data_IF_894959169890
#
_entry.id   IF_894959169890
#
_cell.length_a   1.000
_cell.length_b   1.000
_cell.length_c   1.000
_cell.angle_alpha   90.00
_cell.angle_beta   90.00
_cell.angle_gamma   90.00
#
_symmetry.space_group_name_H-M   'P 1'
#
loop_
_entity.id
_entity.type
_entity.pdbx_description
1 polymer ?
#
# COMPACT_ATOMS: atom_id res chain seq x y z
N UNK A 1 44.28 -67.78 19.94
CA UNK A 1 43.56 -66.91 21.00
C UNK A 1 43.55 -65.78 20.13
N UNK A 2 42.70 -65.64 19.52
CA UNK A 2 42.52 -65.48 18.04
C UNK A 2 42.39 -63.98 17.77
N UNK A 3 43.37 -63.43 17.23
CA UNK A 3 43.49 -62.03 16.75
C UNK A 3 42.01 -61.30 15.86
N UNK A 4 41.28 -62.09 15.32
CA UNK A 4 40.23 -62.13 14.40
C UNK A 4 39.12 -62.06 15.17
N UNK A 5 38.63 -62.49 16.16
CA UNK A 5 37.90 -62.01 17.03
C UNK A 5 37.43 -60.77 17.52
N UNK A 6 38.64 -59.81 18.08
CA UNK A 6 38.85 -58.52 18.46
C UNK A 6 38.97 -57.65 16.92
N UNK A 7 39.14 -58.10 15.86
CA UNK A 7 39.21 -57.14 14.68
C UNK A 7 37.67 -57.31 14.52
N UNK A 8 36.60 -58.06 14.28
CA UNK A 8 35.14 -58.23 13.85
C UNK A 8 33.83 -57.98 14.90
N UNK A 9 34.68 -57.14 16.30
CA UNK A 9 33.89 -56.36 17.26
C UNK A 9 33.96 -55.41 16.89
N UNK A 10 35.52 -54.67 16.41
CA UNK A 10 35.80 -53.07 16.40
C UNK A 10 34.98 -52.58 15.41
N UNK A 11 34.77 -53.34 14.43
CA UNK A 11 34.36 -52.69 13.23
C UNK A 11 32.81 -52.13 13.45
N UNK A 12 31.84 -52.98 13.69
CA UNK A 12 30.45 -52.41 14.13
C UNK A 12 30.30 -51.41 15.10
N UNK A 13 31.58 -51.72 16.28
CA UNK A 13 31.67 -50.27 17.51
C UNK A 13 31.65 -48.89 16.80
N UNK A 14 33.02 -49.14 15.71
CA UNK A 14 33.79 -47.85 15.21
C UNK A 14 32.20 -47.17 14.81
N UNK A 15 31.42 -47.68 13.24
CA UNK A 15 30.41 -47.53 13.05
C UNK A 15 29.57 -46.90 13.68
N UNK A 16 28.95 -47.85 14.55
CA UNK A 16 27.85 -47.27 15.94
C UNK A 16 28.51 -45.54 16.47
N UNK A 17 29.90 -45.59 16.87
CA UNK A 17 30.41 -44.70 17.70
C UNK A 17 30.48 -43.32 16.34
N UNK A 18 30.52 -42.78 14.82
CA UNK A 18 30.46 -42.36 13.87
C UNK A 18 29.11 -42.09 13.59
N UNK A 19 28.18 -42.65 13.71
CA UNK A 19 26.48 -42.49 13.39
C UNK A 19 26.20 -41.43 14.69
N UNK A 20 26.53 -42.13 15.86
CA UNK A 20 25.89 -41.40 17.22
C UNK A 20 26.90 -39.86 17.18
N UNK A 21 28.07 -39.58 16.80
CA UNK A 21 28.56 -38.77 16.53
C UNK A 21 27.51 -37.60 15.22
N UNK A 22 27.61 -38.46 13.99
CA UNK A 22 26.80 -38.06 12.78
C UNK A 22 25.78 -37.01 13.55
N UNK A 23 25.00 -38.10 14.62
CA UNK A 23 23.47 -37.64 14.96
C UNK A 23 23.81 -36.26 15.82
N UNK A 24 24.86 -35.92 16.50
CA UNK A 24 25.44 -35.59 17.70
C UNK A 24 25.49 -33.90 16.98
N UNK A 25 26.02 -34.61 15.64
CA UNK A 25 26.58 -33.47 14.85
C UNK A 25 25.21 -32.61 14.12
N UNK A 26 24.61 -33.54 13.41
CA UNK A 26 23.60 -33.17 12.74
C UNK A 26 22.35 -32.31 13.11
N UNK A 27 22.11 -33.04 14.74
CA UNK A 27 20.76 -32.42 15.54
C UNK A 27 21.86 -30.90 16.66
N UNK A 28 22.97 -30.83 16.78
CA UNK A 28 23.30 -29.10 17.06
C UNK A 28 22.81 -28.21 15.92
N UNK A 29 23.20 -28.62 14.48
CA UNK A 29 22.73 -27.73 13.50
C UNK A 29 21.09 -27.02 13.54
N UNK A 30 20.29 -28.37 13.42
CA UNK A 30 18.86 -28.14 13.45
C UNK A 30 17.92 -27.53 14.48
N UNK A 31 18.37 -28.06 15.95
CA UNK A 31 17.56 -27.44 17.03
C UNK A 31 18.42 -25.97 17.37
N UNK A 32 19.29 -25.16 16.99
CA UNK A 32 19.93 -24.17 17.47
C UNK A 32 19.05 -23.43 15.78
N UNK A 33 18.82 -23.56 15.18
CA UNK A 33 17.93 -22.81 13.50
C UNK A 33 16.25 -22.87 14.25
N UNK A 34 15.92 -23.88 14.93
CA UNK A 34 14.34 -23.99 15.40
C UNK A 34 13.86 -23.71 16.20
N UNK A 35 15.03 -22.86 16.89
CA UNK A 35 15.11 -22.31 18.66
C UNK A 35 15.16 -20.85 17.91
N UNK A 36 15.89 -20.20 16.81
CA UNK A 36 15.72 -19.32 16.30
C UNK A 36 14.83 -18.69 15.70
N UNK A 37 14.16 -19.24 14.89
CA UNK A 37 13.07 -19.50 14.75
C UNK A 37 11.90 -19.47 14.90
N UNK A 38 11.92 -19.88 16.56
CA UNK A 38 10.60 -20.38 17.49
C UNK A 38 10.52 -18.44 17.95
N UNK A 39 12.09 -18.00 18.51
CA UNK A 39 12.53 -16.67 19.13
C UNK A 39 11.81 -15.63 18.05
N UNK A 40 12.18 -15.48 16.74
CA UNK A 40 11.45 -14.72 15.50
C UNK A 40 10.22 -14.87 15.48
N UNK A 41 9.54 -15.86 16.08
CA UNK A 41 7.63 -16.37 15.35
C UNK A 41 7.58 -15.42 16.76
N UNK A 42 7.97 -15.92 18.12
CA UNK A 42 7.44 -15.58 19.12
C UNK A 42 7.20 -13.52 19.10
N UNK A 43 8.49 -13.33 19.13
CA UNK A 43 8.91 -11.59 18.86
C UNK A 43 7.88 -11.29 18.00
N UNK A 44 7.15 -11.62 16.83
CA UNK A 44 6.42 -10.92 15.99
C UNK A 44 5.03 -11.18 16.25
N UNK A 45 4.73 -12.54 16.82
CA UNK A 45 3.42 -12.48 17.53
C UNK A 45 3.54 -11.63 18.40
N UNK A 46 4.17 -11.16 19.37
CA UNK A 46 3.64 -10.38 20.84
C UNK A 46 3.91 -8.75 19.98
N UNK A 47 4.84 -8.31 19.16
CA UNK A 47 4.80 -7.35 18.38
C UNK A 47 3.24 -7.42 17.80
N UNK A 48 2.84 -7.80 17.06
CA UNK A 48 1.69 -8.43 16.25
C UNK A 48 0.29 -7.73 17.46
N UNK A 49 0.23 -8.61 18.26
CA UNK A 49 -0.29 -8.94 19.61
C UNK A 49 -0.44 -7.28 20.48
N UNK A 50 0.45 -6.50 20.78
CA UNK A 50 0.91 -5.32 21.18
C UNK A 50 0.17 -3.96 20.22
N UNK A 51 -0.05 -4.34 19.10
CA UNK A 51 0.10 -3.44 17.91
C UNK A 51 -1.79 -3.26 18.52
N UNK A 52 -2.46 -4.80 18.10
CA UNK A 52 -3.69 -5.04 18.22
C UNK A 52 -4.10 -3.95 19.62
N UNK A 53 -3.45 -4.11 20.48
CA UNK A 53 -3.74 -3.59 22.10
C UNK A 53 -3.30 -2.20 21.86
N UNK A 54 -3.15 -1.19 20.77
CA UNK A 54 -3.21 -0.52 21.25
C UNK A 54 -1.60 0.38 21.31
N UNK A 55 -0.30 -0.55 22.08
CA UNK A 55 0.80 -0.47 22.55
C UNK A 55 1.57 -0.11 21.78
N UNK A 56 1.84 0.77 20.80
CA UNK A 56 2.98 0.57 19.69
C UNK A 56 4.24 0.95 20.36
N UNK A 57 4.12 1.31 21.72
CA UNK A 57 6.20 1.62 22.27
C UNK A 57 6.13 -0.21 22.54
N UNK A 58 5.53 -0.92 23.09
CA UNK A 58 5.71 -2.39 23.63
C UNK A 58 6.23 -2.96 22.28
N UNK A 59 5.64 -2.70 21.03
CA UNK A 59 5.91 -3.28 19.69
C UNK A 59 7.38 -2.70 19.15
N UNK A 60 7.80 -1.93 19.66
CA UNK A 60 9.01 -1.25 18.68
C UNK A 60 9.39 -1.60 19.69
N UNK A 61 9.67 -2.11 20.96
CA UNK A 61 10.37 -2.72 22.21
C UNK A 61 10.90 -4.17 21.67
N UNK A 62 10.22 -4.85 21.57
CA UNK A 62 9.93 -6.33 20.82
C UNK A 62 10.74 -6.61 19.39
N UNK A 63 10.57 -5.81 18.71
CA UNK A 63 11.16 -5.81 17.37
C UNK A 63 12.65 -5.20 17.58
N UNK A 64 13.22 -4.28 18.10
CA UNK A 64 14.65 -3.97 18.60
C UNK A 64 15.05 -4.81 19.29
N UNK A 65 14.28 -5.40 20.37
CA UNK A 65 15.36 -6.32 20.81
C UNK A 65 15.59 -7.81 19.56
N UNK A 66 14.72 -7.76 18.86
CA UNK A 66 14.80 -8.76 17.71
C UNK A 66 15.67 -8.84 16.82
N UNK A 67 15.71 -7.56 16.44
CA UNK A 67 16.59 -7.03 15.51
C UNK A 67 17.91 -6.90 16.32
N UNK A 68 18.63 -6.44 17.91
CA UNK A 68 19.78 -6.67 18.07
C UNK A 68 20.34 -8.54 18.48
N UNK A 69 19.28 -9.11 18.41
CA UNK A 69 19.58 -10.62 18.15
C UNK A 69 19.72 -11.25 16.57
N UNK A 70 19.31 -10.46 15.62
CA UNK A 70 19.52 -10.84 14.28
C UNK A 70 19.42 -10.06 13.37
N UNK A 71 20.88 -9.16 13.19
CA UNK A 71 20.63 -7.50 12.74
C UNK A 71 20.25 -7.64 11.51
N UNK A 72 20.27 -8.94 10.54
CA UNK A 72 20.43 -9.12 8.94
C UNK A 72 19.04 -9.39 8.76
N UNK A 73 18.13 -9.91 9.12
CA UNK A 73 16.61 -9.95 9.25
C UNK A 73 15.97 -8.26 8.46
N UNK A 74 15.56 -8.89 7.67
CA UNK A 74 15.04 -7.82 6.77
C UNK A 74 13.77 -7.10 7.12
N UNK A 75 12.52 -8.19 6.93
CA UNK A 75 11.49 -8.44 7.83
C UNK A 75 11.42 -7.39 8.92
N UNK A 76 11.78 -7.60 9.80
CA UNK A 76 12.44 -6.90 11.35
C UNK A 76 12.48 -5.49 10.95
N UNK A 77 13.55 -4.99 10.14
CA UNK A 77 13.81 -3.57 9.86
C UNK A 77 12.32 -3.25 8.66
N UNK A 78 11.39 -3.91 8.51
CA UNK A 78 10.23 -3.39 7.36
C UNK A 78 9.43 -3.40 8.82
N UNK A 79 9.02 -4.25 9.38
CA UNK A 79 8.30 -4.28 10.80
C UNK A 79 8.43 -2.73 11.40
N UNK A 80 9.66 -2.79 11.91
CA UNK A 80 9.90 -1.96 12.86
C UNK A 80 10.17 -0.25 12.36
N UNK A 81 10.51 -0.22 11.02
CA UNK A 81 9.88 0.95 10.08
C UNK A 81 8.40 1.26 9.93
N UNK A 82 7.57 0.45 9.79
CA UNK A 82 6.24 0.61 9.85
C UNK A 82 5.92 0.86 11.14
N UNK A 83 6.28 0.73 12.42
CA UNK A 83 5.68 0.46 13.55
C UNK A 83 6.28 2.04 14.38
N UNK A 84 7.41 2.42 13.26
CA UNK A 84 7.89 3.86 13.21
C UNK A 84 7.11 4.79 13.15
N UNK A 85 6.33 4.18 11.57
CA UNK A 85 5.32 5.04 11.07
C UNK A 85 3.98 5.69 11.59
N UNK A 86 3.29 4.59 12.40
CA UNK A 86 2.55 4.50 13.01
C UNK A 86 1.96 5.06 14.32
N UNK A 87 3.87 5.20 14.95
CA UNK A 87 4.24 5.98 16.14
C UNK A 87 4.39 7.29 15.78
N UNK A 88 4.02 7.81 15.12
CA UNK A 88 4.06 9.25 14.44
C UNK A 88 5.83 9.74 14.23
N UNK A 89 6.15 8.61 14.13
CA UNK A 89 7.87 8.63 13.54
C UNK A 89 8.57 8.48 11.66
N UNK A 90 7.70 9.07 11.52
CA UNK A 90 7.35 8.75 9.84
C UNK A 90 9.24 9.04 9.15
N UNK A 91 10.06 10.19 9.87
CA UNK A 91 11.44 10.37 9.61
C UNK A 91 11.87 8.96 9.82
N UNK A 92 12.07 8.54 10.75
CA UNK A 92 12.71 7.86 11.54
C UNK A 92 12.48 6.24 10.87
N UNK A 93 11.16 5.92 10.52
CA UNK A 93 10.23 5.06 9.42
C UNK A 93 11.54 4.73 7.86
N UNK A 94 11.63 6.07 7.64
CA UNK A 94 12.11 6.69 6.28
C UNK A 94 13.40 6.06 6.11
N UNK A 95 14.14 6.26 7.37
CA UNK A 95 15.55 5.86 7.42
C UNK A 95 15.87 4.50 7.45
N UNK A 96 15.22 3.69 8.35
CA UNK A 96 15.26 2.46 8.38
C UNK A 96 15.03 1.44 7.06
N UNK A 97 14.12 1.86 6.37
CA UNK A 97 13.38 1.73 5.49
C UNK A 97 14.07 1.73 3.86
N UNK A 98 14.87 2.46 3.96
CA UNK A 98 15.90 3.04 3.06
C UNK A 98 16.43 2.40 2.87
N UNK A 99 17.78 1.87 4.43
CA UNK A 99 18.71 0.97 4.50
C UNK A 99 18.32 -0.58 4.40
N UNK A 100 17.02 -1.42 4.21
CA UNK A 100 16.92 -2.55 3.48
C UNK A 100 17.02 -2.27 1.67
N UNK A 101 16.41 -0.99 0.73
CA UNK A 101 15.89 -0.84 -0.16
C UNK A 101 17.73 -0.71 -0.94
N UNK A 102 18.94 -0.84 -0.35
CA UNK A 102 19.86 -0.41 -0.57
C UNK A 102 20.85 -1.65 -0.64
N UNK A 103 19.87 -2.94 -0.07
CA UNK A 103 20.81 -4.08 0.34
C UNK A 103 21.19 -4.84 -1.06
N UNK A 104 22.16 -5.27 -1.16
CA UNK A 104 22.40 -6.50 -2.67
C UNK A 104 21.82 -7.62 -3.14
N UNK A 105 21.55 -8.51 -1.84
CA UNK A 105 21.31 -9.67 -1.49
C UNK A 105 19.38 -9.45 -1.52
N UNK A 106 19.04 -8.39 -1.63
CA UNK A 106 17.85 -8.18 -1.31
C UNK A 106 16.57 -8.78 -2.67
N UNK A 107 15.95 -9.98 -2.68
CA UNK A 107 14.97 -10.45 -3.93
C UNK A 107 14.01 -9.47 -4.32
N UNK A 108 13.64 -9.32 -5.59
CA UNK A 108 12.78 -8.36 -5.80
C UNK A 108 11.82 -7.69 -5.45
N UNK A 109 10.26 -9.19 -4.86
CA UNK A 109 9.18 -9.16 -4.02
C UNK A 109 9.38 -8.03 -2.68
N UNK A 110 10.69 -8.32 -2.00
CA UNK A 110 10.85 -7.27 -0.90
C UNK A 110 11.84 -6.12 -1.12
N UNK A 111 12.14 -5.92 -2.30
CA UNK A 111 12.96 -4.86 -3.03
C UNK A 111 11.66 -3.51 -3.31
N UNK A 112 10.48 -3.91 -3.75
CA UNK A 112 9.42 -3.52 -3.99
C UNK A 112 8.54 -3.23 -2.35
N UNK A 113 8.41 -3.90 -1.54
CA UNK A 113 7.86 -3.51 -0.45
C UNK A 113 8.64 -2.60 0.75
N UNK A 114 10.11 -2.70 0.63
CA UNK A 114 10.57 -1.78 1.04
C UNK A 114 10.29 -0.10 0.10
N UNK A 115 10.38 -0.44 -1.29
CA UNK A 115 10.32 1.31 -1.82
C UNK A 115 8.82 1.88 -1.19
N UNK A 116 8.00 0.51 -1.32
CA UNK A 116 6.33 1.23 -0.85
C UNK A 116 6.28 1.79 0.53
N UNK A 117 7.09 0.95 1.34
CA UNK A 117 7.33 1.53 2.75
C UNK A 117 7.76 2.98 2.52
N UNK A 118 8.96 3.05 1.96
CA UNK A 118 9.82 4.23 2.14
C UNK A 118 8.76 5.19 1.27
N UNK A 119 8.09 5.23 -0.13
CA UNK A 119 6.60 5.81 -0.29
C UNK A 119 6.25 6.97 0.76
N UNK A 120 5.21 5.61 1.49
CA UNK A 120 4.34 5.96 2.44
C UNK A 120 4.92 6.22 3.82
N UNK A 121 6.65 6.63 4.45
CA UNK A 121 6.99 7.13 5.58
C UNK A 121 6.91 8.57 4.63
N UNK A 122 7.40 9.03 3.50
CA UNK A 122 7.93 9.97 2.62
C UNK A 122 6.37 11.04 3.02
N UNK A 123 5.13 10.36 2.60
CA UNK A 123 4.02 11.10 2.68
C UNK A 123 3.79 11.08 4.09
N UNK A 124 3.66 10.29 4.68
CA UNK A 124 3.63 10.62 6.37
C UNK A 124 4.01 11.86 7.23
N UNK A 125 5.48 11.66 6.30
CA UNK A 125 6.32 12.71 6.73
C UNK A 125 6.24 14.13 6.42
N UNK A 126 5.17 14.35 5.21
CA UNK A 126 4.61 15.04 4.40
C UNK A 126 5.51 15.69 3.28
N UNK A 127 6.82 14.47 3.22
CA UNK A 127 7.80 15.26 1.62
C UNK A 127 6.80 14.30 0.73
N UNK A 128 5.93 15.61 -0.13
CA UNK A 128 4.81 14.98 -0.85
C UNK A 128 5.83 14.69 -2.28
N UNK A 129 6.66 15.75 -2.98
CA UNK A 129 7.24 15.49 -4.24
C UNK A 129 8.09 14.21 -3.66
N UNK A 130 8.91 14.28 -2.81
CA UNK A 130 9.92 13.03 -2.55
C UNK A 130 9.11 11.68 -2.65
N UNK A 131 7.19 11.17 -1.95
CA UNK A 131 6.60 10.57 -2.34
C UNK A 131 5.80 10.31 -3.38
N UNK A 132 6.04 11.19 -4.09
CA UNK A 132 5.43 10.91 -5.72
C UNK A 132 6.29 10.35 -6.69
N UNK A 133 7.92 10.96 -6.44
CA UNK A 133 8.78 10.32 -7.21
C UNK A 133 9.35 9.13 -7.01
N UNK A 134 9.11 8.81 -5.54
CA UNK A 134 9.29 7.06 -5.22
C UNK A 134 8.60 6.73 -5.67
N UNK A 135 7.12 6.77 -5.26
CA UNK A 135 5.57 5.71 -5.82
C UNK A 135 5.52 5.86 -7.14
N UNK A 136 6.01 6.99 -7.64
CA UNK A 136 5.83 6.97 -9.69
C UNK A 136 6.88 5.94 -10.16
N UNK A 137 8.26 5.97 -9.80
CA UNK A 137 9.18 4.89 -10.51
C UNK A 137 9.01 3.58 -9.28
N UNK A 138 8.05 3.23 -8.29
CA UNK A 138 8.01 1.57 -8.35
C UNK A 138 7.07 1.65 -9.25
N UNK A 139 5.85 1.86 -9.82
CA UNK A 139 4.91 1.54 -10.21
C UNK A 139 4.96 1.67 -11.82
N UNK A 140 6.00 2.24 -12.35
CA UNK A 140 6.72 2.00 -13.71
C UNK A 140 7.56 0.50 -13.47
N UNK A 141 7.86 0.09 -12.67
CA UNK A 141 8.55 -1.51 -12.65
C UNK A 141 7.31 -2.48 -12.02
N UNK A 142 6.48 -1.92 -11.14
CA UNK A 142 5.83 -2.68 -10.09
C UNK A 142 4.22 -2.35 -10.48
N UNK A 143 3.49 -2.63 -11.68
CA UNK A 143 2.39 -1.72 -11.86
C UNK A 143 1.37 -2.73 -11.00
N UNK A 144 1.46 -3.83 -10.60
CA UNK A 144 0.26 -4.45 -9.90
C UNK A 144 0.52 -3.95 -8.25
N UNK A 145 1.24 -3.21 -7.76
CA UNK A 145 1.30 -3.06 -6.62
C UNK A 145 -0.19 -2.13 -6.37
N UNK A 146 -1.09 -2.55 -5.90
CA UNK A 146 -2.41 -1.73 -5.68
C UNK A 146 -2.30 -0.43 -4.56
N UNK A 147 -1.17 -0.80 -3.23
CA UNK A 147 -1.04 0.04 -2.22
C UNK A 147 -0.24 1.33 -2.42
N UNK A 148 0.28 0.93 -3.52
CA UNK A 148 1.60 2.09 -4.39
C UNK A 148 0.78 3.16 -5.34
N UNK A 149 -0.31 2.88 -5.72
CA UNK A 149 -1.72 3.57 -6.56
C UNK A 149 -2.60 3.91 -5.81
N UNK A 150 -3.02 3.35 -4.49
CA UNK A 150 -3.90 4.08 -3.57
C UNK A 150 -2.89 5.40 -2.85
N UNK A 151 -1.55 5.46 -2.33
CA UNK A 151 -1.15 6.49 -2.27
C UNK A 151 -0.36 7.34 -3.41
N UNK A 152 -0.24 6.99 -3.94
CA UNK A 152 -0.29 7.95 -5.52
C UNK A 152 -1.57 9.09 -5.50
N UNK A 153 -3.05 8.19 -5.40
CA UNK A 153 -4.12 8.35 -5.92
C UNK A 153 -4.03 10.06 -4.60
N UNK A 154 -3.99 9.20 -3.55
CA UNK A 154 -4.14 10.58 -2.22
C UNK A 154 -3.17 11.55 -2.54
N UNK A 155 -1.90 11.66 -2.96
CA UNK A 155 -1.12 12.42 -3.22
C UNK A 155 -1.38 13.44 -4.39
N UNK A 156 -1.48 13.05 -5.45
CA UNK A 156 -2.41 13.62 -6.32
C UNK A 156 -3.15 14.64 -6.32
N UNK A 157 -4.29 13.70 -5.38
CA UNK A 157 -5.37 15.03 -4.94
C UNK A 157 -5.32 15.85 -4.23
N UNK A 158 -4.53 15.81 -2.83
CA UNK A 158 -3.90 16.54 -1.89
C UNK A 158 -2.84 17.89 -2.83
N UNK A 159 -2.02 17.36 -4.54
CA UNK A 159 -1.68 18.23 -5.19
C UNK A 159 -2.36 18.59 -5.86
N UNK A 160 -3.76 18.27 -5.96
CA UNK A 160 -4.54 19.07 -6.89
C UNK A 160 -4.12 18.66 -8.30
N UNK A 161 -3.64 17.48 -8.42
CA UNK A 161 -3.37 16.69 -9.87
C UNK A 161 -4.77 15.92 -10.15
N UNK A 162 -5.91 16.21 -10.07
CA UNK A 162 -7.43 15.37 -10.36
C UNK A 162 -7.28 14.70 -11.24
N UNK A 163 -6.06 14.44 -12.49
CA UNK A 163 -6.54 13.70 -13.71
C UNK A 163 -5.81 12.73 -12.90
N UNK A 164 -4.29 12.78 -12.92
CA UNK A 164 -3.72 11.87 -12.38
C UNK A 164 -4.44 10.77 -10.92
N UNK A 165 -4.81 11.61 -10.45
CA UNK A 165 -5.59 11.45 -9.09
C UNK A 165 -6.67 9.89 -9.44
N UNK A 166 -7.36 10.44 -10.19
CA UNK A 166 -8.54 9.33 -11.10
C UNK A 166 -7.86 8.27 -11.80
N UNK A 167 -6.82 8.45 -12.64
CA UNK A 167 -6.38 7.42 -13.29
C UNK A 167 -5.59 6.55 -11.75
N UNK A 168 -4.42 6.71 -11.29
CA UNK A 168 -4.05 6.04 -10.02
C UNK A 168 -5.39 5.53 -9.00
N UNK A 169 -6.15 6.47 -8.73
CA UNK A 169 -7.57 5.36 -8.10
C UNK A 169 -8.33 4.58 -8.79
N UNK A 170 -7.97 4.56 -10.21
CA UNK A 170 -9.20 3.50 -10.49
C UNK A 170 -8.24 2.47 -11.08
N UNK A 171 -7.16 2.69 -11.38
CA UNK A 171 -6.23 1.40 -11.68
C UNK A 171 -5.99 0.54 -9.84
N UNK A 172 -6.04 1.60 -9.08
CA UNK A 172 -6.12 0.59 -7.22
C UNK A 172 -7.25 -0.30 -7.55
N UNK A 173 -8.44 0.50 -8.30
CA UNK A 173 -9.90 -0.61 -8.08
C UNK A 173 -9.84 -1.36 -9.20
N UNK A 174 -9.13 -1.36 -10.07
CA UNK A 174 -8.95 -2.67 -10.89
C UNK A 174 -7.98 -3.83 -10.37
N UNK A 175 -7.12 -3.78 -9.61
CA UNK A 175 -5.92 -4.51 -8.99
C UNK A 175 -6.67 -5.03 -7.70
N UNK A 176 -8.11 -4.29 -6.79
CA UNK A 176 -8.23 -4.68 -5.44
C UNK A 176 -10.24 -5.51 -6.01
N UNK A 177 -10.09 -5.16 -7.40
CA UNK A 177 -11.47 -5.78 -7.77
C UNK A 177 -12.79 -4.77 -7.19
N UNK A 178 -12.48 -3.90 -6.51
CA UNK A 178 -13.47 -2.76 -5.49
C UNK A 178 -12.79 -1.51 -6.35
N UNK A 179 -13.98 -0.97 -6.90
CA UNK A 179 -14.09 0.52 -7.60
C UNK A 179 -14.97 1.32 -6.31
N UNK A 180 -14.31 2.14 -5.98
CA UNK A 180 -15.19 3.43 -5.53
C UNK A 180 -15.43 4.98 -6.55
N UNK A 181 -16.53 3.99 -6.93
CA UNK A 181 -17.52 5.28 -8.05
C UNK A 181 -17.35 6.39 -7.60
N UNK A 182 -18.04 6.58 -5.97
CA UNK A 182 -17.93 7.63 -5.74
C UNK A 182 -17.05 8.50 -5.64
N UNK A 183 -16.06 8.63 -5.11
CA UNK A 183 -14.88 9.15 -5.38
C UNK A 183 -14.35 9.18 -7.02
N UNK A 184 -13.97 8.24 -7.82
CA UNK A 184 -13.45 8.53 -8.86
C UNK A 184 -14.08 9.53 -9.59
N UNK A 185 -15.98 9.90 -9.18
CA UNK A 185 -16.95 10.89 -9.79
C UNK A 185 -16.57 12.23 -9.41
N UNK A 186 -16.23 12.37 -7.86
CA UNK A 186 -15.41 13.46 -7.42
C UNK A 186 -14.25 13.79 -8.22
N UNK A 187 -13.42 13.31 -8.04
CA UNK A 187 -12.20 13.63 -8.45
C UNK A 187 -12.48 13.88 -10.17
N UNK A 188 -13.36 13.39 -11.63
CA UNK A 188 -13.91 13.63 -12.43
C UNK A 188 -14.33 15.15 -12.39
N UNK A 189 -15.51 15.62 -10.78
CA UNK A 189 -15.96 16.61 -11.20
C UNK A 189 -15.02 17.74 -11.16
N UNK A 190 -13.78 17.73 -9.82
CA UNK A 190 -12.64 18.10 -9.55
C UNK A 190 -11.95 19.21 -11.34
N UNK A 191 -11.66 17.92 -11.34
CA UNK A 191 -11.05 17.83 -13.11
C UNK A 191 -11.64 19.03 -13.95
N UNK A 192 -12.70 18.72 -13.90
CA UNK A 192 -14.34 19.33 -14.84
C UNK A 192 -13.70 20.78 -14.66
N UNK A 193 -14.17 20.92 -12.84
CA UNK A 193 -13.99 22.30 -12.45
C UNK A 193 -12.77 23.22 -12.88
N UNK A 194 -11.20 22.15 -12.95
CA UNK A 194 -10.00 22.72 -12.94
C UNK A 194 -9.85 23.10 -14.60
N UNK A 195 -10.45 22.26 -15.51
CA UNK A 195 -10.71 22.50 -16.87
C UNK A 195 -11.48 23.62 -17.56
N UNK A 196 -12.72 24.02 -16.62
CA UNK A 196 -13.48 25.02 -17.02
C UNK A 196 -12.55 26.54 -16.35
N UNK A 197 -11.82 26.66 -15.59
CA UNK A 197 -11.07 27.68 -14.86
C UNK A 197 -9.82 28.40 -15.82
N UNK A 198 -9.12 26.78 -16.64
CA UNK A 198 -8.50 27.34 -17.77
C UNK A 198 -9.10 27.26 -19.52
N UNK A 199 -10.21 27.32 -18.78
CA UNK A 199 -11.10 28.17 -20.69
C UNK A 199 -11.04 26.44 -21.38
N UNK A 200 -10.54 25.24 -20.94
CA UNK A 200 -10.87 24.16 -21.79
C UNK A 200 -12.37 23.24 -21.65
N UNK A 201 -12.96 24.28 -22.63
CA UNK A 201 -14.62 24.20 -22.41
C UNK A 201 -14.80 22.61 -23.03
N UNK A 202 -14.12 21.80 -24.07
CA UNK A 202 -14.44 20.38 -24.55
C UNK A 202 -13.79 19.49 -23.05
N UNK A 203 -12.95 19.84 -22.76
CA UNK A 203 -12.30 18.72 -21.63
C UNK A 203 -12.92 18.85 -20.28
N UNK A 204 -13.62 19.98 -20.31
CA UNK A 204 -14.70 20.24 -18.78
C UNK A 204 -16.10 19.35 -19.12
N UNK A 205 -16.53 19.88 -20.15
CA UNK A 205 -17.50 18.75 -20.33
C UNK A 205 -17.67 17.06 -20.72
N UNK A 206 -16.46 16.83 -20.92
CA UNK A 206 -15.99 15.16 -20.94
C UNK A 206 -15.96 14.95 -19.59
N UNK A 207 -15.03 15.79 -19.30
CA UNK A 207 -14.95 15.06 -17.41
C UNK A 207 -16.40 15.30 -16.20
N UNK A 208 -17.20 16.19 -16.76
CA UNK A 208 -18.27 16.17 -15.92
C UNK A 208 -19.26 15.13 -16.31
N UNK A 209 -19.27 14.99 -17.83
CA UNK A 209 -20.11 13.87 -18.74
C UNK A 209 -19.69 12.29 -17.68
N UNK A 210 -18.46 11.82 -17.94
CA UNK A 210 -17.64 11.22 -16.87
C UNK A 210 -18.15 10.59 -16.00
N UNK A 211 -18.15 11.92 -15.13
CA UNK A 211 -18.51 11.64 -13.63
C UNK A 211 -20.02 11.45 -13.48
N UNK A 212 -20.77 12.03 -14.06
CA UNK A 212 -22.51 11.46 -14.57
C UNK A 212 -22.18 9.64 -14.72
N UNK A 213 -21.25 9.51 -15.79
CA UNK A 213 -21.80 8.08 -15.96
C UNK A 213 -20.82 6.90 -15.23
N UNK A 214 -19.74 7.70 -14.31
CA UNK A 214 -18.99 6.71 -12.99
C UNK A 214 -19.85 6.50 -11.92
N UNK A 215 -20.84 7.04 -12.01
CA UNK A 215 -21.89 7.47 -10.63
C UNK A 215 -23.40 7.45 -11.07
N UNK A 216 -23.85 6.53 -11.78
CA UNK A 216 -25.33 7.63 -12.45
C UNK A 216 -26.23 7.56 -11.12
N UNK A 217 -26.22 7.04 -10.34
CA UNK A 217 -26.98 7.02 -9.33
C UNK A 217 -26.42 7.93 -7.96
N UNK A 218 -25.45 8.68 -8.34
CA UNK A 218 -24.90 9.88 -7.59
C UNK A 218 -25.29 11.22 -8.13
N UNK A 219 -26.24 12.25 -7.52
CA UNK A 219 -26.67 13.29 -8.29
C UNK A 219 -26.16 14.91 -8.87
N UNK A 220 -23.85 14.36 -7.70
CA UNK A 220 -23.57 15.64 -8.12
C UNK A 220 -22.85 15.82 -9.56
N UNK A 221 -22.33 14.26 -10.03
CA UNK A 221 -22.26 14.57 -11.41
C UNK A 221 -23.10 15.24 -12.31
N UNK A 222 -24.45 14.51 -12.14
CA UNK A 222 -25.27 15.42 -13.20
C UNK A 222 -25.41 16.81 -13.10
N UNK A 223 -25.55 17.40 -11.66
CA UNK A 223 -25.70 18.63 -11.32
C UNK A 223 -24.61 19.20 -11.83
N UNK A 224 -23.40 18.86 -11.76
CA UNK A 224 -22.40 19.65 -12.30
C UNK A 224 -21.82 19.42 -13.44
N UNK A 225 -22.54 18.79 -14.55
CA UNK A 225 -22.96 18.69 -16.07
C UNK A 225 -24.17 19.64 -16.56
N UNK A 226 -24.92 19.98 -15.55
CA UNK A 226 -25.96 20.81 -15.70
C UNK A 226 -25.57 22.12 -16.07
N UNK A 227 -24.88 22.15 -14.54
CA UNK A 227 -24.61 23.73 -14.38
C UNK A 227 -23.19 24.16 -15.32
N UNK A 228 -22.68 23.40 -15.71
CA UNK A 228 -21.68 23.33 -17.08
C UNK A 228 -22.66 23.93 -18.51
N UNK A 229 -23.65 22.71 -18.88
CA UNK A 229 -24.61 23.27 -19.56
C UNK A 229 -25.61 24.46 -19.86
N UNK A 230 -25.80 25.20 -18.68
CA UNK A 230 -26.20 26.39 -18.06
C UNK A 230 -25.23 27.24 -18.78
N UNK A 231 -24.18 27.46 -18.39
CA UNK A 231 -23.12 28.24 -18.45
C UNK A 231 -22.77 28.47 -19.88
N UNK A 232 -22.73 27.64 -20.63
CA UNK A 232 -22.38 27.14 -21.76
C UNK A 232 -23.58 27.64 -22.94
N UNK A 233 -24.58 27.62 -22.22
CA UNK A 233 -26.52 28.49 -22.92
C UNK A 233 -26.67 26.95 -23.44
N UNK A 234 -26.64 26.23 -23.22
CA UNK A 234 -27.03 24.56 -23.80
C UNK A 234 -27.99 24.18 -22.92
N UNK A 235 -29.50 25.38 -22.89
CA UNK A 235 -30.47 25.19 -21.73
C UNK A 235 -31.20 23.52 -22.09
N UNK A 236 -31.40 23.03 -23.15
CA UNK A 236 -32.18 21.78 -23.38
C UNK A 236 -31.24 20.59 -22.49
N UNK A 237 -29.82 20.72 -22.75
CA UNK A 237 -28.82 19.59 -22.12
C UNK A 237 -28.84 19.73 -20.57
N UNK A 238 -28.68 20.88 -20.29
CA UNK A 238 -28.74 21.25 -18.71
C UNK A 238 -30.21 21.08 -18.30
N UNK A 239 -31.21 21.10 -18.89
CA UNK A 239 -32.78 20.81 -18.32
C UNK A 239 -32.41 18.83 -18.16
N UNK A 240 -32.11 18.16 -19.35
CA UNK A 240 -31.84 16.65 -19.30
C UNK A 240 -30.75 16.47 -17.89
N UNK A 241 -29.66 16.69 -17.92
CA UNK A 241 -28.85 16.80 -16.64
C UNK A 241 -29.22 17.27 -15.49
N UNK A 242 -30.28 18.45 -15.19
CA UNK A 242 -30.74 18.45 -13.92
C UNK A 242 -31.96 17.33 -13.77
N UNK A 243 -32.63 16.52 -14.37
CA UNK A 243 -33.69 16.02 -14.70
C UNK A 243 -32.75 14.56 -14.28
N UNK A 244 -31.85 14.24 -14.66
CA UNK A 244 -31.19 13.10 -14.42
C UNK A 244 -30.46 12.90 -12.90
N UNK A 245 -30.36 14.05 -12.33
CA UNK A 245 -29.67 14.44 -11.22
C UNK A 245 -31.17 14.04 -9.75
N UNK A 246 -32.15 14.64 -10.41
CA UNK A 246 -33.49 14.57 -9.08
C UNK A 246 -33.71 13.17 -9.73
N UNK A 247 -33.27 12.24 -10.48
CA UNK A 247 -34.07 10.93 -10.95
C UNK A 247 -32.95 10.23 -10.15
N UNK A 248 -31.23 10.27 -9.40
CA UNK A 248 -30.36 9.68 -8.93
C UNK A 248 -30.79 9.92 -7.47
N UNK A 249 -31.31 11.10 -6.96
CA UNK A 249 -31.11 10.94 -5.71
C UNK A 249 -32.33 12.00 -5.33
N UNK A 250 -33.39 11.74 -4.87
CA UNK A 250 -34.65 12.41 -5.02
C UNK A 250 -34.40 13.63 -4.04
N UNK A 251 -33.70 13.55 -3.08
CA UNK A 251 -33.45 15.03 -2.36
C UNK A 251 -32.34 15.16 -2.98
N UNK A 252 -31.27 15.34 -3.63
CA UNK A 252 -30.67 16.20 -4.91
C UNK A 252 -31.48 16.74 -5.55
N UNK A 253 -33.04 16.58 -6.18
CA UNK A 253 -34.24 17.99 -6.18
C UNK A 253 -34.04 19.23 -5.81
N UNK A 254 -33.35 19.07 -4.39
CA UNK A 254 -33.54 20.74 -3.88
C UNK A 254 -31.52 21.13 -4.77
N UNK A 255 -30.82 20.11 -5.26
CA UNK A 255 -29.63 20.66 -6.00
C UNK A 255 -29.87 21.54 -7.02
N UNK A 256 -30.31 20.18 -7.59
CA UNK A 256 -30.91 20.50 -9.12
C UNK A 256 -31.89 21.81 -9.21
N UNK A 257 -32.33 22.15 -8.23
CA UNK A 257 -33.32 23.62 -8.37
C UNK A 257 -33.04 24.75 -8.48
N UNK A 258 -31.42 24.57 -7.29
CA UNK A 258 -30.54 26.21 -7.30
C UNK A 258 -29.44 26.00 -8.25
N UNK A 259 -29.48 24.64 -9.36
CA UNK A 259 -28.55 25.51 -9.91
C UNK A 259 -29.38 25.71 -11.25
N UNK A 260 -31.03 25.62 -11.35
CA UNK A 260 -31.62 26.10 -12.46
C UNK A 260 -32.24 27.97 -12.30
N UNK A 261 -31.84 28.34 -11.43
CA UNK A 261 -32.74 29.51 -10.59
C UNK A 261 -31.35 30.48 -10.27
#
# INVERSE_FOLDING_TARGET
MDSWLLAALAVPLGVALGLALGWLAWGRGRYSVDGAAERTSRAWRRSLDAVLAGETPAAIEELTRLLQSQPDTVETYLGLGTLFRVAGDPHRAARIHKTVTVREALGEPMRREARLAVGLDLQAGGHRDEAIANLEALVSNASDLAPAWRALAELYEADGRHAKAYEALARHGKLTGRTDTRNLARLKIAEGESLVAEGQRSGARKAFAKAASIAPHDARGHVALARYHLNDGARAKAANASLAAVEAEPDGAAIAWRALV
#
